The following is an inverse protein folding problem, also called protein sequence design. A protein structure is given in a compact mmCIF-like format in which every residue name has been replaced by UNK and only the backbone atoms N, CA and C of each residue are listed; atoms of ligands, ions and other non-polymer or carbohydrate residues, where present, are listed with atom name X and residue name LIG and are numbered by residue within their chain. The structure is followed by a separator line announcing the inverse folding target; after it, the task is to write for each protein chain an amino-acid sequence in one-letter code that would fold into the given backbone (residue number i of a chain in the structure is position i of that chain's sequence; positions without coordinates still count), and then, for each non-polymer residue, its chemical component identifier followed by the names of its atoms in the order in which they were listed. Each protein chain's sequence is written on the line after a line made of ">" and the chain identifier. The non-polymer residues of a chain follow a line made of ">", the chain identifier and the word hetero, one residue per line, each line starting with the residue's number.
data_IF_087358915647
#
_entry.id   IF_087358915647
#
_cell.length_a   1.000
_cell.length_b   1.000
_cell.length_c   1.000
_cell.angle_alpha   90.00
_cell.angle_beta   90.00
_cell.angle_gamma   90.00
#
_symmetry.space_group_name_H-M   'P 1'
#
loop_
_entity.id
_entity.type
_entity.pdbx_description
1 polymer ?
#
# COMPACT_ATOMS: atom_id res chain seq x y z
N UNK A 1 -13.98 -3.51 5.77
CA UNK A 1 -12.49 -3.24 4.72
C UNK A 1 -11.67 -3.71 5.18
N UNK A 2 -10.74 -4.71 5.09
CA UNK A 2 -9.33 -4.97 5.60
C UNK A 2 -8.20 -4.18 4.50
N UNK A 3 -7.74 -3.18 5.26
CA UNK A 3 -6.66 -2.52 4.31
C UNK A 3 -5.63 -3.34 4.49
N UNK A 4 -4.95 -4.25 3.66
CA UNK A 4 -3.66 -5.14 3.95
C UNK A 4 -3.16 -3.83 3.76
N UNK A 5 -2.12 -3.78 5.18
CA UNK A 5 -0.86 -2.98 6.04
C UNK A 5 -0.33 -4.05 5.60
N UNK A 6 0.97 -3.55 4.29
CA UNK A 6 1.87 -4.54 4.75
C UNK A 6 3.04 -4.49 5.66
N UNK A 7 2.73 -5.07 6.91
CA UNK A 7 3.52 -5.01 7.80
C UNK A 7 4.65 -4.98 7.76
N UNK A 8 5.35 -4.03 6.95
CA UNK A 8 7.27 -4.22 6.57
C UNK A 8 7.62 -4.24 8.23
N UNK A 9 8.34 -5.18 8.60
CA UNK A 9 8.88 -5.42 9.62
C UNK A 9 9.74 -4.55 10.57
N UNK A 10 9.62 -4.05 11.42
CA UNK A 10 10.59 -3.52 12.12
C UNK A 10 12.05 -3.16 11.94
N UNK A 11 12.27 -1.85 11.47
CA UNK A 11 13.22 -1.44 11.29
C UNK A 11 14.39 -0.71 11.73
N UNK A 12 15.55 -0.30 11.76
CA UNK A 12 16.38 1.06 12.26
C UNK A 12 16.57 1.57 11.24
N UNK A 13 15.67 3.38 12.31
CA UNK A 13 15.25 4.58 11.45
C UNK A 13 16.33 5.26 12.02
N UNK A 14 17.04 6.23 11.32
CA UNK A 14 18.36 6.93 11.21
C UNK A 14 18.21 8.60 11.23
N UNK A 15 18.61 9.69 12.19
CA UNK A 15 18.56 10.78 11.93
C UNK A 15 19.37 11.48 10.75
N UNK A 16 18.77 12.67 10.22
CA UNK A 16 19.60 13.17 9.38
C UNK A 16 21.48 13.40 9.65
N UNK A 17 21.74 13.46 11.37
CA UNK A 17 22.29 13.57 11.79
C UNK A 17 23.47 12.79 12.38
N UNK A 18 22.77 11.01 12.04
CA UNK A 18 23.64 10.09 12.89
C UNK A 18 23.56 9.40 14.50
N UNK A 19 22.46 10.86 15.05
CA UNK A 19 22.92 11.25 16.43
C UNK A 19 21.99 10.41 17.13
N UNK A 20 20.66 9.78 16.58
CA UNK A 20 19.47 9.13 17.05
C UNK A 20 19.36 8.38 16.17
N UNK A 21 18.73 6.72 16.91
CA UNK A 21 18.39 5.69 16.24
C UNK A 21 17.28 5.09 16.69
N UNK A 22 15.91 5.26 15.86
CA UNK A 22 14.83 4.21 16.57
C UNK A 22 14.45 2.98 15.87
N UNK A 23 14.03 1.95 16.64
CA UNK A 23 13.28 0.94 15.54
C UNK A 23 11.92 0.75 16.12
N UNK A 24 11.44 0.82 14.38
CA UNK A 24 10.05 0.65 14.14
C UNK A 24 9.70 0.14 12.63
N UNK A 25 8.41 0.01 12.75
CA UNK A 25 7.35 -0.23 11.63
C UNK A 25 6.97 0.48 10.58
N UNK A 26 7.09 0.87 9.37
CA UNK A 26 6.86 2.27 8.64
C UNK A 26 5.14 1.44 8.82
N UNK A 27 4.45 2.77 8.65
CA UNK A 27 3.46 3.06 8.84
C UNK A 27 2.60 3.66 7.38
N UNK A 28 3.41 4.72 7.08
CA UNK A 28 2.73 5.77 6.11
C UNK A 28 3.40 7.49 5.88
N UNK A 29 3.54 7.17 4.59
CA UNK A 29 4.45 8.83 4.33
C UNK A 29 3.49 9.27 3.26
N UNK A 30 3.26 10.82 3.89
CA UNK A 30 2.52 11.91 3.87
C UNK A 30 3.27 12.63 2.75
N UNK A 31 3.35 12.42 0.69
CA UNK A 31 4.23 13.42 0.46
C UNK A 31 3.57 14.65 0.15
N UNK A 32 2.10 14.85 0.70
CA UNK A 32 1.50 16.90 1.11
C UNK A 32 2.65 17.33 1.88
N UNK A 33 2.75 16.74 2.81
CA UNK A 33 3.32 17.40 4.45
C UNK A 33 5.18 17.15 4.49
N UNK A 34 5.46 16.45 3.87
CA UNK A 34 6.82 15.64 3.46
C UNK A 34 7.04 14.79 5.29
N UNK A 35 5.81 13.72 5.29
CA UNK A 35 5.85 13.46 6.85
C UNK A 35 6.25 12.18 6.72
N UNK A 36 6.71 11.31 7.65
CA UNK A 36 6.90 10.07 8.04
C UNK A 36 5.99 9.29 8.92
N UNK A 37 5.29 8.41 9.17
CA UNK A 37 4.32 8.11 10.13
C UNK A 37 5.22 6.40 10.46
N UNK A 38 5.77 6.48 11.97
CA UNK A 38 6.08 5.12 11.87
C UNK A 38 5.80 4.36 13.54
N UNK A 39 5.56 3.09 13.52
CA UNK A 39 5.28 2.81 14.98
C UNK A 39 5.98 2.05 15.71
N UNK A 40 6.38 2.71 16.45
CA UNK A 40 7.00 2.51 17.86
C UNK A 40 6.55 1.74 19.32
N UNK A 41 6.70 0.71 20.20
CA UNK A 41 6.33 -0.11 21.11
C UNK A 41 4.38 0.23 20.99
N UNK A 42 4.15 0.28 19.66
CA UNK A 42 2.03 0.20 19.88
C UNK A 42 1.68 1.57 19.53
N UNK A 43 2.69 2.57 19.62
CA UNK A 43 2.67 4.19 19.29
C UNK A 43 3.01 4.48 18.41
N UNK A 44 2.25 5.32 17.30
CA UNK A 44 2.70 6.11 15.98
C UNK A 44 3.19 7.38 16.22
N UNK A 45 4.38 7.32 15.58
CA UNK A 45 5.51 8.39 15.59
C UNK A 45 5.57 9.12 14.54
N UNK A 46 5.49 10.56 14.54
CA UNK A 46 5.68 11.15 13.37
C UNK A 46 6.47 11.97 13.37
N UNK A 47 7.39 12.11 12.43
CA UNK A 47 8.76 13.28 11.93
C UNK A 47 8.74 13.53 10.32
N UNK A 48 9.37 14.65 10.32
CA UNK A 48 9.76 15.06 8.56
C UNK A 48 10.82 14.03 7.57
N UNK A 49 10.40 13.66 6.84
CA UNK A 49 11.29 13.42 5.58
C UNK A 49 12.38 13.88 5.89
N UNK A 50 13.02 14.75 6.03
CA UNK A 50 14.34 15.27 6.17
C UNK A 50 15.39 15.77 7.07
N UNK A 51 14.81 15.09 8.15
CA UNK A 51 15.20 14.56 9.16
C UNK A 51 15.73 13.32 9.50
N UNK A 52 15.79 12.28 8.67
CA UNK A 52 15.84 11.44 8.56
C UNK A 52 17.35 11.16 7.66
N UNK A 53 18.06 9.96 8.01
CA UNK A 53 19.26 9.48 6.96
C UNK A 53 19.17 9.42 5.39
N UNK A 54 19.74 9.28 4.54
CA UNK A 54 19.66 9.92 2.93
C UNK A 54 19.03 8.18 2.86
N UNK A 55 19.99 7.48 3.51
CA UNK A 55 19.17 5.78 2.87
C UNK A 55 17.81 5.65 3.16
N UNK A 56 17.26 6.21 4.71
CA UNK A 56 16.01 5.87 5.20
C UNK A 56 14.82 6.92 4.39
N UNK A 57 15.92 7.90 3.59
CA UNK A 57 14.75 8.63 3.14
C UNK A 57 14.34 8.37 1.75
N UNK A 58 15.12 7.47 0.87
CA UNK A 58 15.05 6.94 -0.46
C UNK A 58 14.52 5.34 -0.11
N UNK A 59 14.33 5.05 1.26
CA UNK A 59 13.52 4.09 1.20
C UNK A 59 11.87 4.25 1.39
N UNK A 60 11.78 5.21 1.87
CA UNK A 60 10.33 5.84 2.18
C UNK A 60 9.45 5.84 1.17
N UNK A 61 10.28 7.12 0.26
CA UNK A 61 10.14 7.16 -1.39
C UNK A 61 10.05 6.16 -2.08
N UNK A 62 10.68 4.90 -1.82
CA UNK A 62 10.26 3.65 -2.84
C UNK A 62 8.95 2.85 -1.80
N UNK A 63 8.58 2.64 -0.98
CA UNK A 63 7.98 2.29 -0.40
C UNK A 63 6.58 3.32 -0.74
N UNK A 64 6.78 4.82 -0.92
CA UNK A 64 5.70 5.32 -1.50
C UNK A 64 5.47 5.09 -3.04
N UNK A 65 6.25 4.99 -3.94
CA UNK A 65 5.93 4.30 -5.38
C UNK A 65 5.42 3.17 -5.13
N UNK A 66 5.56 2.18 -4.54
CA UNK A 66 4.90 0.75 -4.53
C UNK A 66 3.80 0.76 -3.88
N UNK A 67 3.29 2.18 -2.98
CA UNK A 67 1.90 2.53 -2.39
C UNK A 67 1.23 3.11 -3.79
N UNK A 68 1.20 3.16 -5.15
CA UNK A 68 0.38 3.55 -6.35
C UNK A 68 -0.46 2.91 -5.90
N UNK A 69 -1.67 3.32 -5.59
CA UNK A 69 -3.39 3.24 -5.65
C UNK A 69 -3.54 2.51 -7.02
N UNK A 70 -3.84 1.25 -6.28
CA UNK A 70 -3.93 -0.05 -7.77
C UNK A 70 -5.34 0.97 -8.58
N UNK A 71 -4.89 1.50 -9.75
CA UNK A 71 -6.12 2.19 -10.44
C UNK A 71 -6.99 0.83 -10.92
N UNK A 72 -8.15 1.02 -10.05
CA UNK A 72 -9.14 -0.53 -10.35
C UNK A 72 -9.52 -0.19 -11.22
N UNK A 73 -9.87 0.91 -12.07
CA UNK A 73 -10.40 1.01 -13.56
C UNK A 73 -9.37 0.68 -14.57
N UNK A 74 -8.35 0.75 -13.96
CA UNK A 74 -7.27 0.09 -15.29
C UNK A 74 -7.00 -1.43 -14.90
N UNK A 75 -7.17 -1.90 -14.17
CA UNK A 75 -7.36 -3.35 -13.33
C UNK A 75 -8.19 -3.97 -14.32
N UNK A 76 -9.65 -3.40 -14.45
CA UNK A 76 -11.18 -4.15 -15.05
C UNK A 76 -10.73 -3.79 -16.37
N UNK A 77 -9.61 -2.66 -17.36
CA UNK A 77 -9.72 -2.54 -18.23
C UNK A 77 -8.89 -3.91 -19.13
N UNK A 78 -7.66 -4.07 -18.24
CA UNK A 78 -7.51 -5.74 -18.81
C UNK A 78 -7.45 -6.43 -18.26
N UNK A 79 -8.68 -6.71 -17.46
CA UNK A 79 -8.93 -8.24 -17.12
C UNK A 79 -9.64 -9.00 -17.57
N UNK A 80 -9.71 -9.75 -18.23
CA UNK A 80 -10.35 -10.78 -19.19
C UNK A 80 -11.83 -11.52 -18.44
N UNK A 81 -12.83 -10.59 -18.46
CA UNK A 81 -13.67 -11.04 -17.38
C UNK A 81 -14.97 -11.49 -17.85
N UNK A 82 -15.80 -12.18 -17.55
CA UNK A 82 -16.39 -13.03 -18.16
C UNK A 82 -18.16 -13.08 -16.79
N UNK A 83 -19.29 -12.50 -17.61
CA UNK A 83 -20.25 -13.03 -17.22
C UNK A 83 -21.13 -14.68 -16.86
N UNK A 84 -22.03 -14.60 -15.69
CA UNK A 84 -22.49 -15.62 -15.65
C UNK A 84 -24.12 -15.61 -16.40
N UNK A 85 -24.16 -16.23 -18.06
CA UNK A 85 -25.78 -16.56 -18.29
C UNK A 85 -26.01 -18.07 -18.41
N UNK A 86 -27.47 -17.52 -17.82
CA UNK A 86 -27.92 -19.43 -18.00
C UNK A 86 -27.09 -20.60 -17.58
N UNK A 87 -25.99 -20.43 -16.69
CA UNK A 87 -24.78 -21.50 -16.46
C UNK A 87 -23.64 -21.35 -17.40
N UNK A 88 -23.63 -20.40 -18.71
CA UNK A 88 -22.17 -20.40 -19.41
C UNK A 88 -22.10 -19.07 -19.05
N UNK A 89 -20.50 -18.86 -19.48
CA UNK A 89 -19.72 -18.11 -18.86
C UNK A 89 -19.41 -17.67 -20.32
N UNK A 90 -19.42 -16.01 -20.77
CA UNK A 90 -19.88 -15.66 -21.79
C UNK A 90 -18.60 -14.38 -21.27
N UNK A 91 -17.62 -13.75 -22.24
CA UNK A 91 -17.07 -12.81 -22.00
C UNK A 91 -17.32 -11.20 -22.09
N UNK A 92 -17.38 -9.84 -20.97
CA UNK A 92 -17.76 -8.74 -20.61
C UNK A 92 -16.40 -8.20 -20.77
N UNK A 93 -16.78 -7.08 -21.34
CA UNK A 93 -15.93 -6.11 -20.92
C UNK A 93 -16.88 -4.61 -20.00
N UNK A 94 -16.20 -4.68 -18.82
CA UNK A 94 -16.65 -3.60 -17.99
C UNK A 94 -16.89 -2.00 -18.65
N UNK A 95 -17.73 -1.77 -19.19
CA UNK A 95 -17.85 -0.15 -19.10
C UNK A 95 -18.36 0.78 -18.00
N UNK A 96 -17.03 0.48 -17.16
CA UNK A 96 -16.62 1.68 -16.27
C UNK A 96 -15.99 1.12 -15.04
N UNK A 97 -15.81 1.84 -13.96
CA UNK A 97 -15.56 1.42 -12.58
C UNK A 97 -16.84 0.74 -11.60
N UNK A 98 -16.74 -0.14 -11.43
CA UNK A 98 -17.65 -1.26 -10.63
C UNK A 98 -17.71 -0.40 -9.38
N UNK A 99 -19.41 -0.21 -8.93
CA UNK A 99 -19.59 0.36 -7.70
C UNK A 99 -19.45 -0.41 -6.08
N UNK A 100 -19.57 -1.72 -6.72
CA UNK A 100 -19.28 -2.53 -6.11
C UNK A 100 -18.36 -3.87 -6.22
N UNK A 101 -17.38 -5.15 -5.19
CA UNK A 101 -17.08 -6.06 -6.29
C UNK A 101 -17.32 -7.00 -4.54
N UNK A 102 -17.15 -8.36 -5.13
CA UNK A 102 -17.01 -9.48 -4.18
C UNK A 102 -15.58 -10.19 -4.53
N UNK A 103 -14.95 -10.68 -3.56
CA UNK A 103 -14.05 -11.34 -4.00
C UNK A 103 -13.78 -12.90 -3.14
N UNK A 104 -14.35 -13.82 -4.20
CA UNK A 104 -14.14 -15.09 -3.08
C UNK A 104 -13.49 -15.98 -3.64
N UNK A 105 -12.48 -16.82 -2.99
CA UNK A 105 -11.39 -17.59 -2.87
C UNK A 105 -12.22 -18.81 -3.13
N UNK A 106 -12.34 -19.79 -3.69
CA UNK A 106 -12.70 -21.28 -3.50
C UNK A 106 -11.46 -22.19 -3.80
N UNK A 107 -11.26 -22.28 -2.48
CA UNK A 107 -10.25 -23.88 -1.85
C UNK A 107 -10.41 -24.94 -3.09
N UNK A 108 -10.18 -25.11 -3.67
CA UNK A 108 -9.58 -26.54 -4.08
C UNK A 108 -9.04 -27.69 -3.02
N UNK A 109 -9.91 -28.70 -2.98
CA UNK A 109 -9.79 -29.62 -1.77
C UNK A 109 -9.31 -30.45 -2.38
#
# INVERSE_FOLDING_TARGET
>A
MLAGAVSLSARTWTSADDSKQLEGEFQSFDAEKNEVAIEVDGKTVTFALDKLSKADQEFVKKQGEDSKEVDVAELFAKAKTHHLVDGKFEEMQFEGKPDYYLIYFSASW
#
